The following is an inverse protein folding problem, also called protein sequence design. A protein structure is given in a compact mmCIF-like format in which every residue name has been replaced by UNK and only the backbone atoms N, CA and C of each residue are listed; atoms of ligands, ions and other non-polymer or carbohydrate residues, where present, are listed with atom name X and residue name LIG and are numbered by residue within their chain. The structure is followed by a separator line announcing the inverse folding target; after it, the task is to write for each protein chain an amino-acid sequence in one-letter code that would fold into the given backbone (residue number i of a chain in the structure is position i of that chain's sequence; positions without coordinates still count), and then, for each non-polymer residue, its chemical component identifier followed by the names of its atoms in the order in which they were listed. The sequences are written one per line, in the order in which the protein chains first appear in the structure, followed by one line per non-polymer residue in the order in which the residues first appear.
data_IF_854399274634
#
_entry.id   IF_854399274634
#
_cell.length_a   1.000
_cell.length_b   1.000
_cell.length_c   1.000
_cell.angle_alpha   90.00
_cell.angle_beta   90.00
_cell.angle_gamma   90.00
#
_symmetry.space_group_name_H-M   'P 1'
#
loop_
_entity.id
_entity.type
_entity.pdbx_description
1 polymer ?
#
# COMPACT_ATOMS: atom_id res chain seq x y z
N UNK A 1 70.04 73.21 -30.72
CA UNK A 1 69.98 73.53 -32.32
C UNK A 1 68.43 72.77 -32.38
N UNK A 2 67.52 73.90 -33.24
CA UNK A 2 66.81 73.66 -34.33
C UNK A 2 65.54 73.16 -33.61
N UNK A 3 64.39 73.50 -32.64
CA UNK A 3 62.94 74.72 -33.43
C UNK A 3 62.29 72.95 -34.42
N UNK A 4 61.22 72.54 -33.93
CA UNK A 4 60.17 73.11 -34.65
C UNK A 4 58.64 71.85 -34.11
N UNK A 5 57.82 73.87 -33.75
CA UNK A 5 56.52 73.49 -33.21
C UNK A 5 55.44 73.24 -34.09
N UNK A 6 54.51 72.73 -34.33
CA UNK A 6 53.13 72.56 -34.97
C UNK A 6 51.91 71.69 -34.44
N UNK A 7 51.04 73.04 -33.76
CA UNK A 7 49.95 73.18 -33.81
C UNK A 7 49.03 72.21 -33.69
N UNK A 8 48.10 72.21 -32.48
CA UNK A 8 47.12 71.33 -32.25
C UNK A 8 45.57 72.10 -32.39
N UNK A 9 45.19 70.85 -33.56
CA UNK A 9 43.48 70.91 -33.64
C UNK A 9 43.02 70.75 -32.81
N UNK A 10 41.64 70.91 -32.34
CA UNK A 10 40.56 70.44 -31.37
C UNK A 10 39.61 69.91 -32.50
N UNK A 11 39.36 69.31 -32.03
CA UNK A 11 37.83 68.31 -32.84
C UNK A 11 37.31 68.09 -31.66
N UNK A 12 35.90 68.67 -31.25
CA UNK A 12 34.52 68.14 -30.28
C UNK A 12 33.82 67.13 -31.42
N UNK A 13 33.97 65.66 -30.29
CA UNK A 13 33.53 65.01 -30.82
C UNK A 13 32.05 64.68 -29.92
N UNK A 14 31.04 65.35 -30.48
CA UNK A 14 29.53 64.46 -29.30
C UNK A 14 29.45 62.98 -29.34
N UNK A 15 29.12 63.15 -28.21
CA UNK A 15 29.00 61.67 -27.54
C UNK A 15 27.22 61.61 -27.81
N UNK A 16 26.70 61.17 -28.59
CA UNK A 16 24.89 61.01 -28.48
C UNK A 16 24.86 59.67 -27.72
N UNK A 17 24.15 60.09 -26.86
CA UNK A 17 23.83 58.83 -25.54
C UNK A 17 22.29 58.34 -26.09
N UNK A 18 22.62 57.22 -26.96
CA UNK A 18 21.36 56.51 -27.22
C UNK A 18 20.88 55.56 -26.58
N UNK A 19 19.77 56.16 -25.49
CA UNK A 19 18.81 55.08 -24.50
C UNK A 19 18.44 54.08 -25.36
N UNK A 20 18.74 52.98 -24.93
CA UNK A 20 18.06 52.01 -25.24
C UNK A 20 17.01 51.50 -24.37
N UNK A 21 16.08 51.93 -24.65
CA UNK A 21 14.83 51.22 -23.76
C UNK A 21 14.61 50.01 -23.99
N UNK A 22 14.97 49.23 -23.09
CA UNK A 22 14.90 47.89 -23.10
C UNK A 22 13.12 47.57 -22.59
N UNK A 23 12.45 47.35 -23.96
CA UNK A 23 11.12 46.94 -23.74
C UNK A 23 11.44 45.32 -23.24
N UNK A 24 10.87 44.66 -22.11
CA UNK A 24 10.68 43.68 -21.53
C UNK A 24 9.61 42.99 -21.98
N UNK A 25 9.34 42.50 -23.48
CA UNK A 25 8.12 41.66 -23.41
C UNK A 25 8.19 40.55 -22.42
N UNK A 26 7.37 40.53 -21.29
CA UNK A 26 7.05 39.52 -20.07
C UNK A 26 5.99 38.32 -21.21
N UNK A 27 6.48 37.27 -21.36
CA UNK A 27 5.84 36.23 -21.87
C UNK A 27 4.62 35.93 -21.53
N UNK A 28 3.64 35.89 -21.81
CA UNK A 28 2.34 35.44 -21.10
C UNK A 28 3.09 33.94 -20.39
N UNK A 29 2.92 33.92 -19.20
CA UNK A 29 2.87 32.53 -18.25
C UNK A 29 1.56 31.97 -18.89
N UNK A 30 1.64 31.05 -19.76
CA UNK A 30 0.44 30.33 -19.99
C UNK A 30 0.02 29.44 -19.15
N UNK A 31 -1.12 30.23 -18.61
CA UNK A 31 -1.82 29.08 -17.50
C UNK A 31 -2.33 28.21 -17.91
N UNK A 32 -1.45 26.77 -17.40
CA UNK A 32 -2.20 25.43 -17.79
C UNK A 32 -3.38 25.68 -17.64
N UNK A 33 -4.00 25.17 -18.79
CA UNK A 33 -5.82 24.79 -18.91
C UNK A 33 -6.36 23.87 -17.84
N UNK A 34 -7.18 24.30 -16.87
CA UNK A 34 -7.66 22.99 -16.54
C UNK A 34 -8.72 22.55 -16.69
N UNK A 35 -8.39 21.41 -16.55
CA UNK A 35 -9.23 19.99 -17.05
C UNK A 35 -9.96 19.28 -16.24
N UNK A 36 -11.19 18.59 -16.11
CA UNK A 36 -11.45 17.73 -15.15
C UNK A 36 -12.59 17.25 -15.47
N UNK A 37 -12.40 15.72 -15.23
CA UNK A 37 -13.24 14.37 -15.58
C UNK A 37 -14.63 14.55 -14.61
N UNK A 38 -15.64 13.85 -14.60
CA UNK A 38 -16.73 13.70 -13.57
C UNK A 38 -15.50 13.26 -12.29
N UNK A 39 -16.10 14.35 -11.15
CA UNK A 39 -15.59 13.90 -9.56
C UNK A 39 -14.68 14.54 -9.65
N UNK A 40 -13.86 15.79 -10.41
CA UNK A 40 -13.70 17.13 -10.02
C UNK A 40 -13.89 18.32 -10.61
N UNK A 41 -13.90 18.99 -9.52
CA UNK A 41 -13.99 20.24 -9.86
C UNK A 41 -12.94 21.36 -9.46
N UNK A 42 -12.88 23.10 -9.66
CA UNK A 42 -12.20 24.30 -8.80
C UNK A 42 -12.00 23.91 -7.36
N UNK A 43 -12.89 23.45 -6.80
CA UNK A 43 -12.94 23.27 -5.23
C UNK A 43 -12.86 22.06 -4.62
N UNK A 44 -13.17 20.68 -5.04
CA UNK A 44 -13.47 19.12 -4.75
C UNK A 44 -12.86 18.22 -5.56
N UNK A 45 -12.55 17.31 -4.81
CA UNK A 45 -11.93 16.20 -5.54
C UNK A 45 -12.69 15.06 -5.21
N UNK A 46 -13.44 13.89 -5.53
CA UNK A 46 -14.45 13.01 -5.03
C UNK A 46 -13.79 11.57 -4.83
N UNK A 47 -13.36 11.16 -4.14
CA UNK A 47 -12.79 9.87 -3.82
C UNK A 47 -13.74 8.82 -3.42
N UNK A 48 -14.01 7.60 -3.96
CA UNK A 48 -14.76 6.43 -3.64
C UNK A 48 -13.97 5.35 -2.76
N UNK A 49 -14.51 4.75 -1.96
CA UNK A 49 -14.47 3.65 -1.18
C UNK A 49 -15.53 2.58 -1.14
N UNK A 50 -15.08 1.01 -1.41
CA UNK A 50 -15.45 0.09 -0.55
C UNK A 50 -14.57 -0.29 0.95
N UNK A 51 -15.34 -0.34 1.83
CA UNK A 51 -14.46 -1.57 3.12
C UNK A 51 -15.58 -2.38 3.98
N UNK A 52 -14.68 -3.23 4.81
CA UNK A 52 -15.57 -4.23 5.71
C UNK A 52 -15.68 -3.39 7.26
N UNK A 53 -16.67 -2.42 6.98
CA UNK A 53 -16.92 -1.72 8.03
C UNK A 53 -17.89 -3.05 9.39
N UNK A 54 -18.64 -3.76 8.70
CA UNK A 54 -19.30 -4.99 9.25
C UNK A 54 -18.57 -6.28 8.53
N UNK A 55 -18.71 -7.39 9.05
CA UNK A 55 -19.27 -8.36 8.30
C UNK A 55 -17.65 -9.38 9.25
N UNK A 56 -17.17 -10.19 8.20
CA UNK A 56 -15.55 -11.25 9.02
C UNK A 56 -14.51 -10.61 9.03
N UNK A 57 -14.32 -9.28 8.28
CA UNK A 57 -12.99 -8.61 8.31
C UNK A 57 -13.39 -7.39 8.65
N UNK A 58 -14.53 -7.04 9.69
CA UNK A 58 -14.53 -5.65 10.24
C UNK A 58 -13.53 -4.89 11.31
N UNK A 59 -12.41 -5.71 11.64
CA UNK A 59 -11.41 -5.03 12.21
C UNK A 59 -10.64 -4.41 10.85
N UNK A 60 -10.71 -4.78 9.68
CA UNK A 60 -9.99 -4.02 8.62
C UNK A 60 -10.47 -2.79 8.27
N UNK A 61 -12.18 -2.44 8.72
CA UNK A 61 -12.27 -1.49 8.32
C UNK A 61 -12.09 -0.05 8.94
N UNK A 62 -11.27 0.23 9.97
CA UNK A 62 -10.18 0.79 10.59
C UNK A 62 -9.15 1.71 9.27
N UNK A 63 -8.65 0.98 8.18
CA UNK A 63 -7.91 1.36 7.28
C UNK A 63 -8.65 2.63 6.58
N UNK A 64 -9.80 2.14 6.24
CA UNK A 64 -10.96 3.41 5.53
C UNK A 64 -11.20 4.84 6.10
N UNK A 65 -11.47 4.38 8.08
CA UNK A 65 -11.40 5.37 8.83
C UNK A 65 -10.20 6.45 8.82
N UNK A 66 -9.11 5.49 8.53
CA UNK A 66 -7.92 6.16 8.83
C UNK A 66 -7.44 6.85 7.67
N UNK A 67 -8.32 6.86 6.38
CA UNK A 67 -8.00 7.44 5.63
C UNK A 67 -9.02 8.32 5.02
N UNK A 68 -10.15 8.65 5.75
CA UNK A 68 -10.38 9.37 5.08
C UNK A 68 -10.26 10.79 7.09
N UNK A 69 -9.67 10.38 7.94
CA UNK A 69 -9.05 11.22 8.77
C UNK A 69 -7.79 12.48 8.28
N UNK A 70 -6.95 11.23 7.64
CA UNK A 70 -6.16 11.72 7.00
C UNK A 70 -6.63 12.80 5.53
N UNK A 71 -7.31 12.79 4.82
CA UNK A 71 -7.66 13.33 3.82
C UNK A 71 -8.63 14.74 4.62
N UNK A 72 -9.77 14.02 5.75
CA UNK A 72 -9.68 15.45 7.02
C UNK A 72 -8.40 16.73 7.00
N UNK A 73 -7.50 15.78 7.50
CA UNK A 73 -6.28 16.56 8.14
C UNK A 73 -5.49 17.30 6.43
N UNK A 74 -5.64 16.77 4.94
CA UNK A 74 -5.20 17.80 4.52
C UNK A 74 -6.32 18.61 4.05
N UNK A 75 -7.63 18.26 3.80
CA UNK A 75 -8.73 19.48 4.12
C UNK A 75 -8.34 20.82 4.79
N UNK A 76 -8.06 20.33 6.41
CA UNK A 76 -7.82 21.34 7.02
C UNK A 76 -6.70 22.32 7.03
N UNK A 77 -5.86 21.98 6.00
CA UNK A 77 -4.46 22.82 5.40
C UNK A 77 -4.65 23.26 4.33
N UNK A 78 -6.22 23.48 3.78
CA UNK A 78 -6.47 23.92 2.25
C UNK A 78 -6.39 22.88 1.25
N UNK A 79 -6.44 21.84 1.26
CA UNK A 79 -7.05 20.69 0.38
C UNK A 79 -5.54 20.10 -0.40
N UNK A 80 -5.84 19.97 -1.28
CA UNK A 80 -4.81 19.00 -2.33
C UNK A 80 -5.37 20.40 -3.88
N UNK A 81 -3.78 21.03 -3.89
CA UNK A 81 -3.70 22.44 -4.65
C UNK A 81 -5.36 23.63 -4.75
N UNK A 82 -5.77 23.61 -3.23
CA UNK A 82 -7.16 24.05 -2.76
C UNK A 82 -8.13 23.43 -3.29
N UNK A 83 -7.94 22.12 -3.66
CA UNK A 83 -9.37 21.60 -3.47
C UNK A 83 -9.35 20.47 -2.88
N UNK A 84 -10.69 20.81 -1.80
CA UNK A 84 -10.75 19.65 -0.75
C UNK A 84 -11.17 18.18 -1.60
N UNK A 85 -10.80 17.27 -0.58
CA UNK A 85 -11.02 15.67 -0.74
C UNK A 85 -12.65 15.42 -0.32
N UNK A 86 -13.59 15.09 -1.11
CA UNK A 86 -14.72 14.62 -0.44
C UNK A 86 -14.49 13.02 -0.90
N UNK A 87 -14.23 12.41 0.79
CA UNK A 87 -14.11 10.64 0.41
C UNK A 87 -15.53 10.24 1.13
N UNK A 88 -15.94 9.45 -0.19
CA UNK A 88 -17.35 8.27 0.09
C UNK A 88 -16.58 7.11 0.40
N UNK A 89 -16.62 6.32 1.26
CA UNK A 89 -17.11 5.14 2.06
C UNK A 89 -18.47 4.51 2.42
N UNK A 90 -17.68 2.90 1.69
CA UNK A 90 -19.44 2.47 2.09
C UNK A 90 -18.83 0.93 2.52
N UNK A 91 -19.75 0.52 3.48
CA UNK A 91 -19.76 -0.64 3.82
C UNK A 91 -20.29 -1.70 2.95
N UNK A 92 -19.20 -2.59 2.83
CA UNK A 92 -19.63 -3.84 1.64
C UNK A 92 -19.38 -5.17 2.92
N UNK A 93 -19.71 -5.18 4.08
CA UNK A 93 -19.40 -6.47 4.82
C UNK A 93 -18.35 -7.57 3.98
N UNK A 94 -17.36 -7.10 3.26
CA UNK A 94 -16.61 -8.38 2.51
C UNK A 94 -17.23 -8.97 1.74
N UNK A 95 -18.54 -8.83 1.05
CA UNK A 95 -19.46 -9.33 0.50
C UNK A 95 -19.28 -8.53 -1.14
N UNK A 96 -18.28 -10.03 -1.74
CA UNK A 96 -18.96 -9.35 -3.67
C UNK A 96 -20.27 -9.03 -4.31
N UNK A 97 -21.33 -9.23 -4.02
CA UNK A 97 -22.19 -8.39 -4.08
C UNK A 97 -22.84 -7.31 -3.94
N UNK A 98 -21.95 -7.30 -2.53
CA UNK A 98 -22.30 -5.60 -1.91
C UNK A 98 -21.54 -4.88 -2.43
N UNK A 99 -19.80 -5.20 -2.98
CA UNK A 99 -19.27 -4.44 -3.39
C UNK A 99 -19.38 -3.80 -4.61
N UNK A 100 -20.11 -4.87 -5.34
CA UNK A 100 -20.80 -4.57 -6.95
C UNK A 100 -21.57 -3.32 -6.83
N UNK A 101 -22.76 -3.42 -5.71
CA UNK A 101 -23.77 -2.65 -5.75
C UNK A 101 -23.19 -1.02 -5.19
N UNK A 102 -21.91 -1.39 -4.24
CA UNK A 102 -21.65 0.21 -3.54
C UNK A 102 -20.71 0.90 -4.57
N UNK A 103 -19.81 -0.02 -5.53
CA UNK A 103 -19.04 0.35 -6.59
C UNK A 103 -19.50 0.88 -7.40
N UNK A 104 -20.55 0.44 -7.49
CA UNK A 104 -21.81 1.22 -8.61
C UNK A 104 -22.43 2.55 -8.40
N UNK A 105 -22.65 2.18 -7.16
CA UNK A 105 -23.35 3.76 -6.49
C UNK A 105 -21.99 4.81 -6.48
N UNK A 106 -21.02 4.46 -6.39
CA UNK A 106 -19.79 5.54 -6.32
C UNK A 106 -19.94 5.82 -7.72
N UNK A 107 -19.30 5.06 -8.84
CA UNK A 107 -19.27 5.43 -10.01
C UNK A 107 -20.66 6.32 -10.62
N UNK A 108 -21.79 5.77 -10.51
CA UNK A 108 -22.77 6.14 -11.49
C UNK A 108 -24.04 7.07 -10.68
N UNK A 109 -23.86 7.23 -8.90
CA UNK A 109 -24.75 7.91 -8.60
C UNK A 109 -23.88 9.32 -7.87
N UNK A 110 -22.70 8.74 -6.95
CA UNK A 110 -21.63 9.55 -6.97
C UNK A 110 -21.05 10.65 -7.69
N UNK A 111 -20.43 9.54 -8.87
CA UNK A 111 -19.78 10.63 -9.63
C UNK A 111 -18.52 10.59 -8.97
N UNK A 112 -17.90 10.08 -8.78
CA UNK A 112 -16.45 10.21 -7.96
C UNK A 112 -15.50 10.03 -9.18
N UNK A 113 -14.36 11.09 -8.68
CA UNK A 113 -13.46 10.73 -10.41
C UNK A 113 -12.77 9.41 -9.89
N UNK A 114 -12.10 8.68 -8.94
CA UNK A 114 -11.57 7.70 -8.72
C UNK A 114 -11.99 6.45 -7.76
N UNK A 115 -11.58 5.42 -7.78
CA UNK A 115 -11.95 4.57 -6.38
C UNK A 115 -10.08 4.68 -5.82
N UNK A 116 -10.39 4.48 -4.37
CA UNK A 116 -9.21 4.36 -3.73
C UNK A 116 -9.05 3.27 -2.52
N UNK A 117 -8.26 2.74 -2.53
CA UNK A 117 -7.72 1.42 -1.34
C UNK A 117 -9.38 0.72 -1.40
N UNK A 118 -10.26 0.14 -2.26
CA UNK A 118 -11.16 -0.97 -2.27
C UNK A 118 -10.57 -1.97 -1.49
N UNK A 119 -10.92 -2.93 -0.57
CA UNK A 119 -10.14 -3.82 0.51
C UNK A 119 -11.04 -5.06 -0.20
N UNK A 120 -9.71 -5.83 -0.03
CA UNK A 120 -9.89 -7.38 -0.33
C UNK A 120 -9.92 -8.26 -1.40
N UNK A 121 -9.23 -8.93 -1.85
CA UNK A 121 -9.09 -9.86 -3.19
C UNK A 121 -10.29 -10.30 -3.86
N UNK A 122 -11.13 -10.86 -3.39
CA UNK A 122 -12.63 -11.63 -4.01
C UNK A 122 -13.45 -10.37 -4.42
N UNK A 123 -13.87 -9.26 -3.34
CA UNK A 123 -14.74 -8.07 -3.19
C UNK A 123 -14.28 -7.29 -4.52
N UNK A 124 -12.86 -6.94 -4.65
CA UNK A 124 -12.18 -5.94 -5.67
C UNK A 124 -12.39 -6.94 -7.08
N UNK A 125 -12.20 -7.98 -7.29
CA UNK A 125 -12.15 -8.89 -8.67
C UNK A 125 -13.84 -9.03 -8.61
N UNK A 126 -14.63 -8.69 -8.26
CA UNK A 126 -16.15 -8.66 -8.77
C UNK A 126 -16.27 -7.82 -9.34
N UNK A 127 -15.48 -6.57 -8.84
CA UNK A 127 -15.77 -5.23 -10.26
C UNK A 127 -14.72 -4.86 -10.86
N UNK A 128 -13.61 -5.37 -11.03
CA UNK A 128 -12.36 -5.13 -11.21
C UNK A 128 -12.64 -4.69 -13.53
N UNK A 129 -13.47 -5.87 -13.54
CA UNK A 129 -13.29 -5.92 -15.55
C UNK A 129 -14.70 -4.14 -15.07
N UNK A 130 -15.26 -4.28 -14.60
CA UNK A 130 -16.36 -3.41 -14.77
C UNK A 130 -15.67 -1.52 -14.62
N UNK A 131 -15.08 -1.33 -13.22
CA UNK A 131 -14.05 -0.66 -13.36
C UNK A 131 -13.42 -0.01 -14.43
N UNK A 132 -12.25 -1.28 -15.00
CA UNK A 132 -12.20 -0.83 -16.00
C UNK A 132 -12.78 -0.42 -17.16
N UNK A 133 -13.76 -1.00 -17.81
CA UNK A 133 -14.21 -0.77 -18.83
C UNK A 133 -15.01 0.65 -18.57
N UNK A 134 -15.45 1.21 -17.52
CA UNK A 134 -15.51 2.85 -17.50
C UNK A 134 -14.82 3.33 -17.30
N UNK A 135 -13.31 3.19 -17.19
CA UNK A 135 -12.09 3.55 -17.27
C UNK A 135 -11.86 4.67 -16.14
N UNK A 136 -12.42 4.26 -15.23
CA UNK A 136 -12.32 4.77 -13.61
C UNK A 136 -11.08 5.13 -12.83
N UNK A 137 -9.88 5.31 -12.83
CA UNK A 137 -9.44 5.12 -11.64
C UNK A 137 -9.40 3.96 -10.73
N UNK A 138 -8.62 3.25 -10.33
CA UNK A 138 -8.83 2.13 -9.23
C UNK A 138 -7.54 2.17 -8.46
N UNK A 139 -7.10 2.83 -7.90
CA UNK A 139 -6.05 3.30 -7.24
C UNK A 139 -5.46 2.59 -5.62
N UNK A 140 -4.60 1.99 -5.64
CA UNK A 140 -3.74 1.58 -4.79
C UNK A 140 -4.81 0.60 -3.75
N UNK A 141 -5.27 -0.28 -4.47
CA UNK A 141 -5.96 -1.37 -3.80
C UNK A 141 -5.61 -2.08 -3.01
N UNK A 142 -6.40 -2.08 -1.72
CA UNK A 142 -6.15 -3.35 -0.57
C UNK A 142 -5.82 -4.18 -0.25
N UNK A 143 -5.60 -4.93 -1.20
CA UNK A 143 -4.87 -6.60 -1.55
C UNK A 143 -3.85 -6.49 -2.54
N UNK A 144 -3.08 -7.53 -2.16
CA UNK A 144 -2.01 -7.85 -2.58
C UNK A 144 -1.85 -9.10 -4.17
N UNK A 145 -3.06 -9.13 -4.21
CA UNK A 145 -3.52 -10.33 -5.47
C UNK A 145 -2.89 -9.72 -6.84
N UNK A 146 -1.65 -10.57 -7.79
CA UNK A 146 -0.65 -9.94 -8.45
C UNK A 146 -1.83 -9.84 -9.84
N UNK A 147 -3.00 -10.32 -9.85
CA UNK A 147 -3.86 -9.48 -10.56
C UNK A 147 -3.77 -8.05 -10.72
N UNK A 148 -3.62 -7.53 -9.70
CA UNK A 148 -4.42 -6.15 -9.63
C UNK A 148 -3.16 -5.04 -10.17
N UNK A 149 -1.60 -5.67 -10.36
CA UNK A 149 -0.67 -5.37 -11.19
C UNK A 149 -0.58 -5.49 -12.53
N UNK A 150 -1.63 -6.36 -12.58
CA UNK A 150 -2.10 -7.08 -14.60
C UNK A 150 -2.07 -5.69 -15.48
N UNK A 151 -0.93 -4.71 -15.42
CA UNK A 151 -1.23 -3.52 -16.31
C UNK A 151 -1.97 -3.74 -17.59
N UNK A 152 -1.27 -4.65 -18.39
CA UNK A 152 -2.25 -5.32 -19.41
C UNK A 152 -3.31 -5.56 -19.96
N UNK A 153 -4.27 -6.23 -19.11
CA UNK A 153 -5.60 -6.78 -18.53
C UNK A 153 -6.23 -5.40 -18.24
N UNK A 154 -5.73 -4.85 -16.79
CA UNK A 154 -6.37 -3.96 -16.23
C UNK A 154 -5.98 -2.26 -16.14
N UNK A 155 -5.42 -1.67 -17.07
CA UNK A 155 -4.83 -0.45 -17.17
C UNK A 155 -5.03 0.13 -16.04
N UNK A 156 -6.58 0.37 -15.58
CA UNK A 156 -7.05 1.63 -14.76
C UNK A 156 -6.98 1.00 -13.20
N UNK A 157 -6.41 -0.34 -13.00
CA UNK A 157 -6.13 -0.84 -11.62
C UNK A 157 -4.57 -0.65 -11.26
N UNK A 158 -4.45 -0.17 -9.81
CA UNK A 158 -3.05 -0.66 -9.10
C UNK A 158 -3.32 -1.08 -7.61
N UNK A 159 -2.67 -2.04 -7.27
CA UNK A 159 -2.18 -2.16 -6.19
C UNK A 159 -1.23 -1.42 -5.42
N UNK A 160 -1.27 -1.71 -3.68
CA UNK A 160 -0.27 -0.40 -3.26
C UNK A 160 0.49 -1.76 -2.43
N UNK A 161 0.22 -2.56 -1.89
CA UNK A 161 0.84 -3.19 -0.98
C UNK A 161 1.96 -4.76 -1.78
N UNK A 162 3.33 -4.94 -1.62
CA UNK A 162 3.45 -5.86 -1.89
C UNK A 162 2.48 -7.36 -2.58
N UNK A 163 3.19 -7.84 -3.57
CA UNK A 163 1.61 -8.59 -4.42
C UNK A 163 1.80 -10.06 -3.69
N UNK A 164 1.04 -10.76 -3.08
CA UNK A 164 0.94 -11.96 -2.63
C UNK A 164 2.15 -12.90 -3.02
N UNK A 165 2.47 -12.91 -4.32
CA UNK A 165 3.36 -14.00 -4.75
C UNK A 165 4.59 -13.07 -4.77
N UNK A 166 4.83 -12.00 -4.88
CA UNK A 166 5.98 -10.87 -4.03
C UNK A 166 6.69 -11.11 -2.55
N UNK A 167 5.66 -11.72 -1.77
CA UNK A 167 6.17 -11.68 -0.15
C UNK A 167 6.15 -13.32 -0.46
N UNK A 168 5.10 -14.05 -0.40
CA UNK A 168 4.99 -15.20 -0.20
C UNK A 168 6.48 -16.07 -0.69
N UNK A 169 7.07 -15.46 -1.77
CA UNK A 169 8.34 -15.75 -2.73
C UNK A 169 9.36 -15.76 -1.45
N UNK A 170 9.26 -14.83 -1.01
CA UNK A 170 10.52 -14.68 0.32
C UNK A 170 9.95 -15.31 1.21
N UNK A 171 9.40 -16.09 1.68
CA UNK A 171 8.81 -16.66 2.73
C UNK A 171 9.30 -18.12 1.98
N UNK A 172 8.86 -18.42 0.89
CA UNK A 172 9.62 -19.92 0.27
C UNK A 172 10.90 -19.64 0.00
N UNK A 173 11.54 -18.88 -0.28
CA UNK A 173 13.26 -18.79 -0.25
C UNK A 173 13.69 -18.51 1.59
N UNK A 174 13.45 -18.23 2.50
CA UNK A 174 13.70 -18.07 3.45
C UNK A 174 13.48 -19.22 4.03
N UNK A 175 12.61 -20.15 3.48
CA UNK A 175 12.18 -21.59 4.58
C UNK A 175 13.16 -22.70 3.47
N UNK A 176 13.06 -22.28 2.35
CA UNK A 176 14.29 -23.61 1.65
C UNK A 176 15.51 -23.15 1.90
N UNK A 177 16.21 -22.23 2.32
CA UNK A 177 17.69 -22.03 2.87
C UNK A 177 18.07 -21.87 4.33
N UNK A 178 16.69 -21.90 4.99
CA UNK A 178 17.04 -22.06 6.61
C UNK A 178 16.39 -23.35 6.81
N UNK A 179 15.62 -24.14 6.17
CA UNK A 179 15.14 -25.30 6.43
C UNK A 179 14.93 -26.33 5.52
N UNK A 180 16.07 -26.57 4.71
CA UNK A 180 15.98 -27.55 3.77
C UNK A 180 15.33 -29.21 3.29
N UNK A 181 15.06 -29.72 4.81
CA UNK A 181 14.40 -30.87 4.70
C UNK A 181 13.50 -31.09 5.84
N UNK A 182 12.77 -29.87 5.60
CA UNK A 182 11.78 -29.51 6.91
C UNK A 182 10.21 -29.56 6.23
N UNK A 183 9.58 -30.33 6.93
CA UNK A 183 8.20 -30.70 6.69
C UNK A 183 7.40 -29.80 6.64
N UNK A 184 6.20 -29.01 5.46
CA UNK A 184 5.64 -27.83 5.51
C UNK A 184 3.80 -28.14 5.12
N UNK A 185 3.97 -27.63 6.40
CA UNK A 185 1.64 -27.42 6.41
C UNK A 185 1.49 -25.99 5.79
N UNK A 186 0.53 -26.11 5.09
CA UNK A 186 0.02 -24.79 4.49
C UNK A 186 -1.76 -24.77 4.87
N UNK A 187 -1.64 -23.42 5.28
CA UNK A 187 -3.49 -23.11 5.74
C UNK A 187 -3.54 -21.61 4.63
N UNK A 188 -4.08 -21.90 3.98
CA UNK A 188 -4.61 -20.87 3.05
C UNK A 188 -6.42 -20.43 3.05
N UNK A 189 -6.85 -19.45 2.58
CA UNK A 189 -8.30 -19.25 2.55
C UNK A 189 -8.79 -20.08 0.73
N UNK A 190 -10.15 -20.92 0.92
CA UNK A 190 -10.53 -21.10 -0.42
C UNK A 190 -10.94 -20.01 -1.39
N UNK A 191 -9.88 -18.59 -1.79
CA UNK A 191 -10.93 -17.67 -3.15
C UNK A 191 -8.82 -17.90 -3.24
N UNK A 192 -9.10 -16.69 -3.97
CA UNK A 192 -8.10 -16.53 -4.92
C UNK A 192 -7.18 -15.45 -4.04
N UNK A 193 -7.18 -14.97 -2.94
CA UNK A 193 -5.88 -14.50 -2.22
C UNK A 193 -5.53 -16.04 -1.69
N UNK A 194 -6.15 -16.59 -1.21
CA UNK A 194 -5.28 -18.22 -0.74
C UNK A 194 -4.31 -18.79 -2.01
N UNK A 195 -5.08 -18.91 -3.16
CA UNK A 195 -4.39 -19.35 -4.41
C UNK A 195 -3.00 -18.66 -4.46
N UNK A 196 -3.30 -17.04 -4.93
CA UNK A 196 -2.24 -16.27 -5.13
C UNK A 196 -1.04 -16.92 -4.27
N UNK A 197 -1.31 -16.49 -2.76
CA UNK A 197 -0.33 -17.13 -1.74
C UNK A 197 0.05 -18.49 -1.54
N UNK A 198 -0.02 -19.24 -2.02
CA UNK A 198 0.28 -20.68 -1.91
C UNK A 198 1.14 -20.85 -3.42
N UNK A 199 0.81 -20.46 -4.43
CA UNK A 199 1.67 -19.71 -5.85
C UNK A 199 2.93 -19.91 -5.30
N UNK A 200 3.01 -18.40 -5.20
CA UNK A 200 4.37 -17.49 -4.71
C UNK A 200 5.10 -18.28 -3.54
N UNK A 201 4.67 -18.61 -2.72
CA UNK A 201 5.52 -19.81 -1.56
C UNK A 201 5.89 -20.76 -3.00
N UNK A 202 5.55 -21.46 -3.50
CA UNK A 202 6.05 -22.45 -4.53
C UNK A 202 7.12 -22.12 -5.25
N UNK A 203 6.56 -20.90 -5.88
CA UNK A 203 7.36 -20.38 -6.20
C UNK A 203 9.12 -20.13 -5.42
N UNK A 204 8.62 -19.79 -4.45
CA UNK A 204 10.11 -19.30 -3.48
C UNK A 204 10.78 -20.58 -3.38
N UNK A 205 9.68 -22.11 -2.54
CA UNK A 205 10.64 -23.01 -2.48
C UNK A 205 11.28 -23.91 -3.31
N UNK A 206 11.09 -23.25 -5.01
CA UNK A 206 11.95 -24.17 -5.94
C UNK A 206 11.94 -25.52 -5.89
N UNK A 207 12.76 -26.32 -6.02
CA UNK A 207 13.16 -27.09 -5.53
C UNK A 207 12.60 -28.60 -4.49
N UNK A 208 12.94 -27.33 -3.83
CA UNK A 208 11.89 -27.77 -1.96
C UNK A 208 10.56 -28.41 -1.99
N UNK A 209 9.62 -27.38 -3.40
CA UNK A 209 8.50 -27.58 -2.89
C UNK A 209 7.73 -29.45 -2.52
N UNK A 210 8.51 -29.76 -2.75
CA UNK A 210 8.11 -31.32 -2.49
C UNK A 210 8.21 -31.43 -0.62
N UNK A 211 8.88 -30.85 -0.04
CA UNK A 211 8.36 -30.69 1.36
C UNK A 211 7.50 -30.01 2.06
N UNK A 212 6.43 -29.56 0.68
CA UNK A 212 4.77 -29.80 1.33
C UNK A 212 3.99 -30.49 1.69
N UNK A 213 3.83 -31.07 2.36
CA UNK A 213 3.53 -32.78 3.00
C UNK A 213 1.68 -32.34 3.17
N UNK A 214 1.18 -30.87 3.16
CA UNK A 214 0.09 -30.99 3.51
C UNK A 214 -0.29 -29.33 3.27
N UNK A 215 -1.62 -29.16 2.24
CA UNK A 215 -2.06 -27.86 1.73
C UNK A 215 -3.90 -28.02 2.50
N UNK A 216 -4.13 -27.15 3.16
CA UNK A 216 -5.57 -27.33 4.06
C UNK A 216 -6.31 -25.90 3.79
N UNK A 217 -7.41 -25.87 3.06
CA UNK A 217 -8.15 -24.61 2.82
C UNK A 217 -9.27 -24.35 4.02
N UNK A 218 -9.97 -23.04 3.92
CA UNK A 218 -10.71 -22.35 4.79
C UNK A 218 -11.93 -21.91 4.14
N UNK A 219 -13.12 -21.93 4.41
CA UNK A 219 -13.95 -20.99 4.38
C UNK A 219 -14.27 -19.63 4.89
N UNK A 220 -14.24 -18.42 3.94
CA UNK A 220 -14.10 -17.47 5.32
C UNK A 220 -15.79 -16.88 5.60
N UNK A 221 -16.59 -17.61 5.36
CA UNK A 221 -17.72 -18.22 6.24
C UNK A 221 -17.56 -18.78 7.18
N UNK A 222 -16.79 -19.66 7.43
CA UNK A 222 -17.09 -20.91 8.28
C UNK A 222 -16.60 -19.75 10.00
N UNK A 223 -17.31 -20.41 10.71
CA UNK A 223 -16.93 -19.82 11.87
C UNK A 223 -16.00 -20.29 12.70
N UNK A 224 -15.36 -21.50 12.69
CA UNK A 224 -13.84 -22.14 13.06
C UNK A 224 -13.20 -22.49 11.92
N UNK A 225 -11.81 -22.88 12.60
CA UNK A 225 -10.73 -23.48 11.82
C UNK A 225 -10.50 -24.74 12.13
N UNK A 226 -11.29 -25.23 13.24
CA UNK A 226 -10.41 -26.14 14.05
C UNK A 226 -9.43 -27.52 13.37
N UNK A 227 -11.16 -28.15 12.58
CA UNK A 227 -10.29 -29.16 12.12
C UNK A 227 -9.66 -28.88 10.99
N UNK A 228 -9.46 -28.14 10.24
CA UNK A 228 -8.16 -27.90 9.70
C UNK A 228 -7.11 -27.50 10.67
N UNK A 229 -6.96 -27.09 11.80
CA UNK A 229 -5.38 -26.90 12.22
C UNK A 229 -5.12 -28.44 12.75
N UNK A 230 -6.20 -29.66 13.21
CA UNK A 230 -5.73 -30.77 13.48
C UNK A 230 -5.70 -31.55 12.52
N UNK A 231 -6.22 -31.36 11.09
CA UNK A 231 -5.25 -31.93 9.98
C UNK A 231 -3.57 -32.01 9.58
N UNK A 232 -3.79 -30.46 9.80
CA UNK A 232 -1.92 -29.96 9.36
C UNK A 232 -1.19 -29.92 10.63
N UNK A 233 -1.34 -30.22 12.01
CA UNK A 233 -0.61 -31.06 12.84
C UNK A 233 -0.66 -32.72 12.42
N UNK A 234 -1.58 -32.98 12.02
CA UNK A 234 -1.21 -34.56 12.23
C UNK A 234 -0.46 -35.05 10.51
N UNK A 235 -0.08 -34.01 9.65
CA UNK A 235 0.22 -34.18 9.01
C UNK A 235 2.06 -34.40 9.14
N UNK A 236 2.30 -34.45 10.69
CA UNK A 236 3.89 -34.84 10.92
C UNK A 236 4.69 -33.36 10.33
N UNK A 237 4.35 -32.18 10.03
CA UNK A 237 4.95 -30.85 9.71
C UNK A 237 5.11 -30.48 10.82
N UNK A 238 6.51 -30.17 10.81
CA UNK A 238 7.01 -28.79 11.49
C UNK A 238 7.29 -27.50 11.17
N UNK A 239 7.05 -27.34 10.47
CA UNK A 239 7.02 -25.96 9.79
C UNK A 239 5.06 -25.27 9.44
N UNK A 240 4.88 -24.30 9.90
CA UNK A 240 3.93 -24.52 9.77
C UNK A 240 3.19 -22.84 9.03
N UNK A 241 2.72 -22.54 7.32
CA UNK A 241 2.38 -21.68 6.78
C UNK A 241 1.28 -21.19 7.27
N UNK A 242 0.92 -19.85 7.73
CA UNK A 242 -0.26 -19.42 7.74
C UNK A 242 -0.70 -18.06 7.14
N UNK A 243 -1.29 -18.47 5.94
CA UNK A 243 -2.11 -17.77 4.90
C UNK A 243 -3.68 -17.05 5.08
N UNK A 244 -3.91 -16.93 6.21
CA UNK A 244 -4.71 -16.83 7.02
C UNK A 244 -5.09 -14.79 7.46
N UNK A 245 -6.57 -14.65 6.81
CA UNK A 245 -6.92 -13.51 7.18
C UNK A 245 -7.13 -13.30 8.83
N UNK A 246 -6.87 -11.71 9.24
CA UNK A 246 -6.56 -11.54 10.41
C UNK A 246 -7.90 -12.79 12.27
N UNK A 247 -8.70 -12.40 12.07
CA UNK A 247 -9.73 -13.75 12.43
C UNK A 247 -9.29 -15.09 12.17
N UNK A 248 -8.86 -15.73 11.17
CA UNK A 248 -8.72 -17.00 11.03
C UNK A 248 -7.24 -17.47 11.91
N UNK A 249 -6.39 -16.09 11.10
CA UNK A 249 -5.34 -16.21 11.65
C UNK A 249 -4.64 -16.43 12.95
N UNK A 250 -5.85 -15.14 13.77
CA UNK A 250 -5.30 -15.84 15.68
C UNK A 250 -6.48 -16.79 16.46
N UNK A 251 -7.55 -17.16 15.44
CA UNK A 251 -7.57 -18.48 15.23
C UNK A 251 -6.94 -20.06 15.37
N UNK A 252 -6.32 -19.74 14.11
CA UNK A 252 -5.48 -20.98 13.88
C UNK A 252 -3.86 -20.71 14.88
N UNK A 253 -3.45 -19.86 15.59
CA UNK A 253 -2.14 -19.20 16.29
C UNK A 253 -3.16 -19.99 17.99
N UNK A 254 -4.12 -20.20 18.19
CA UNK A 254 -4.73 -19.87 19.01
C UNK A 254 -4.59 -21.61 19.56
N UNK A 255 -5.94 -22.13 18.42
CA UNK A 255 -5.44 -23.34 17.83
C UNK A 255 -4.23 -24.31 17.94
N UNK A 256 -3.15 -23.88 17.17
CA UNK A 256 -1.96 -24.34 17.32
C UNK A 256 -1.18 -24.79 18.89
N UNK A 257 -1.53 -24.07 19.86
CA UNK A 257 -1.12 -23.93 21.40
C UNK A 257 -2.11 -24.69 21.71
N UNK A 258 -3.21 -24.81 21.63
CA UNK A 258 -4.40 -25.31 22.43
C UNK A 258 -3.83 -27.01 22.00
N UNK A 259 -3.82 -27.21 20.89
CA UNK A 259 -3.56 -29.23 20.90
C UNK A 259 -1.91 -29.05 20.75
N UNK A 260 -0.86 -27.91 21.14
CA UNK A 260 0.42 -28.64 21.92
C UNK A 260 0.90 -28.83 20.26
N UNK A 261 0.97 -28.09 19.11
CA UNK A 261 1.32 -28.24 18.09
C UNK A 261 2.36 -27.10 17.79
N UNK A 262 4.07 -27.26 18.35
CA UNK A 262 5.14 -25.99 18.27
C UNK A 262 5.40 -25.95 16.51
N UNK A 263 4.87 -25.77 15.14
CA UNK A 263 6.19 -25.56 14.26
C UNK A 263 7.23 -24.79 14.21
N UNK A 264 8.08 -24.04 13.58
CA UNK A 264 7.98 -22.72 12.83
C UNK A 264 6.99 -22.15 12.29
N UNK A 265 6.60 -21.33 12.81
CA UNK A 265 5.22 -20.88 12.18
C UNK A 265 5.71 -19.54 11.11
N UNK A 266 5.30 -19.53 9.85
CA UNK A 266 5.35 -18.27 9.32
C UNK A 266 4.00 -17.57 9.17
N UNK A 267 3.69 -16.40 9.24
CA UNK A 267 2.78 -15.74 9.23
C UNK A 267 2.43 -14.54 8.27
N UNK A 268 1.46 -14.47 7.24
CA UNK A 268 1.27 -13.60 6.38
C UNK A 268 1.28 -12.21 6.78
N UNK A 269 2.16 -11.36 6.26
CA UNK A 269 1.89 -10.13 6.59
C UNK A 269 0.89 -8.98 7.10
N UNK A 270 -0.24 -9.45 6.00
CA UNK A 270 -1.55 -8.88 6.30
C UNK A 270 -2.48 -9.12 7.35
N UNK A 271 -1.39 -10.15 8.20
CA UNK A 271 -2.23 -10.71 9.67
C UNK A 271 -0.96 -10.28 10.65
N UNK A 272 -0.21 -9.51 10.75
CA UNK A 272 0.92 -9.46 11.49
C UNK A 272 0.33 -8.15 13.20
N UNK A 273 -0.65 -7.70 12.67
CA UNK A 273 -1.33 -6.61 14.04
C UNK A 273 -1.32 -7.64 15.05
N UNK A 274 -0.50 -7.03 15.89
CA UNK A 274 -0.38 -7.32 17.28
C UNK A 274 -1.84 -6.76 17.97
N UNK A 275 -2.64 -6.02 17.98
CA UNK A 275 -3.32 -5.74 18.58
C UNK A 275 -4.54 -6.36 18.19
N UNK A 276 -4.72 -6.77 16.72
CA UNK A 276 -6.17 -7.05 15.48
C UNK A 276 -6.17 -8.81 15.72
N UNK A 277 -5.12 -9.03 15.62
CA UNK A 277 -4.80 -10.63 15.35
C UNK A 277 -3.90 -11.03 16.71
N UNK A 278 -2.94 -11.03 17.19
CA UNK A 278 -1.83 -11.44 18.14
C UNK A 278 -2.22 -11.99 19.19
N UNK A 279 -2.75 -10.33 20.00
CA UNK A 279 -3.71 -9.92 21.12
C UNK A 279 -4.86 -11.03 21.58
N UNK A 280 -5.60 -11.33 20.94
CA UNK A 280 -7.08 -12.36 20.63
C UNK A 280 -6.49 -13.57 20.40
N UNK A 281 -5.13 -14.17 20.10
CA UNK A 281 -4.69 -15.34 19.71
C UNK A 281 -4.09 -15.97 21.07
N UNK A 282 -3.54 -14.30 21.92
CA UNK A 282 -2.49 -14.97 23.19
C UNK A 282 -1.01 -14.46 23.06
N UNK A 283 -0.29 -13.80 23.39
CA UNK A 283 0.67 -13.33 23.07
C UNK A 283 1.60 -14.17 23.13
N UNK A 284 1.93 -14.59 24.19
CA UNK A 284 2.72 -16.04 24.27
C UNK A 284 2.12 -17.03 23.57
N UNK A 285 1.12 -17.40 22.79
CA UNK A 285 1.32 -18.12 21.83
C UNK A 285 1.51 -18.10 19.98
N UNK A 286 1.52 -16.70 19.94
CA UNK A 286 2.56 -15.84 18.89
C UNK A 286 3.45 -15.74 18.89
N UNK A 287 4.71 -15.75 20.24
CA UNK A 287 6.14 -15.79 20.13
C UNK A 287 6.57 -16.65 19.33
N UNK A 288 7.81 -16.38 18.46
CA UNK A 288 8.55 -16.65 17.77
C UNK A 288 7.90 -17.12 16.14
N UNK A 289 6.87 -16.14 16.26
CA UNK A 289 6.48 -16.27 14.93
C UNK A 289 7.12 -15.41 13.47
N UNK A 290 7.86 -15.79 12.87
CA UNK A 290 7.50 -14.85 11.49
C UNK A 290 6.79 -14.66 10.74
N UNK A 291 7.21 -12.83 10.52
CA UNK A 291 6.72 -12.33 9.31
C UNK A 291 7.69 -11.62 8.17
N UNK A 292 6.76 -10.96 7.46
CA UNK A 292 7.28 -9.80 7.07
C UNK A 292 6.98 -8.86 6.86
N UNK A 293 7.77 -7.15 6.86
CA UNK A 293 7.05 -5.87 6.60
C UNK A 293 7.47 -4.84 6.11
N UNK A 294 7.07 -4.03 4.82
CA UNK A 294 7.40 -3.02 4.47
C UNK A 294 7.11 -1.57 5.20
N UNK A 295 6.69 -1.83 6.74
CA UNK A 295 6.42 -0.61 7.29
C UNK A 295 6.80 -0.66 8.88
N UNK A 296 7.21 0.19 9.30
CA UNK A 296 7.43 0.89 10.76
C UNK A 296 6.50 0.36 11.71
N UNK A 297 6.67 -0.09 12.82
CA UNK A 297 6.31 -0.65 13.84
C UNK A 297 6.33 0.34 14.78
N UNK A 298 5.36 1.62 14.90
CA UNK A 298 5.64 2.68 15.47
C UNK A 298 5.65 2.18 17.36
N UNK A 299 5.69 1.47 17.74
CA UNK A 299 6.02 0.88 18.87
C UNK A 299 7.79 0.18 19.07
N UNK A 300 8.94 0.26 17.84
CA UNK A 300 9.95 -0.31 17.81
C UNK A 300 10.48 1.25 18.12
N UNK A 301 11.27 0.90 19.22
CA UNK A 301 12.41 2.37 20.02
C UNK A 301 13.42 2.66 18.67
N UNK A 302 13.52 2.06 17.41
CA UNK A 302 14.49 2.64 16.49
C UNK A 302 13.83 3.46 15.60
N UNK A 303 12.54 3.92 15.72
CA UNK A 303 12.12 5.18 15.50
C UNK A 303 11.56 6.43 16.40
N UNK A 304 12.32 5.88 17.45
CA UNK A 304 11.98 7.41 18.55
C UNK A 304 12.19 8.68 18.44
N UNK A 305 13.33 8.84 17.41
CA UNK A 305 13.89 10.06 16.70
C UNK A 305 13.29 10.29 15.31
N UNK A 306 12.47 9.42 14.93
CA UNK A 306 12.60 9.29 13.43
C UNK A 306 11.13 10.24 13.00
N UNK A 307 11.33 11.32 12.00
CA UNK A 307 10.32 12.61 11.76
C UNK A 307 9.13 12.04 11.36
N UNK A 308 9.13 10.78 10.04
CA UNK A 308 7.90 10.01 9.47
C UNK A 308 6.95 9.71 10.98
N UNK A 309 7.76 8.84 11.95
CA UNK A 309 6.97 8.39 13.18
C UNK A 309 6.15 10.12 14.11
N UNK A 310 7.13 10.77 13.85
CA UNK A 310 6.66 12.02 14.73
C UNK A 310 5.40 12.88 13.67
N UNK A 311 5.47 13.26 12.75
CA UNK A 311 4.40 13.01 12.26
C UNK A 311 3.30 12.39 11.90
N UNK A 312 3.39 11.24 12.13
CA UNK A 312 2.41 10.12 12.34
C UNK A 312 1.82 10.42 13.21
N UNK A 313 2.35 10.21 14.27
CA UNK A 313 2.01 10.36 15.95
C UNK A 313 1.19 11.98 16.34
N UNK A 314 1.51 12.62 15.75
CA UNK A 314 1.03 14.23 15.19
C UNK A 314 -0.24 13.93 15.06
N UNK A 315 -0.51 13.04 13.91
CA UNK A 315 -1.93 12.66 13.18
C UNK A 315 -2.69 11.51 13.80
N UNK A 316 -2.07 10.85 14.97
CA UNK A 316 -3.34 9.88 15.36
C UNK A 316 -3.39 10.68 16.91
N UNK A 317 -3.07 11.77 17.62
CA UNK A 317 -3.16 12.72 18.60
C UNK A 317 -4.38 13.72 17.80
N UNK A 318 -4.30 13.91 16.45
CA UNK A 318 -5.18 15.11 16.40
C UNK A 318 -6.71 14.64 15.66
N UNK A 319 -6.21 13.60 15.00
CA UNK A 319 -7.29 12.83 14.19
C UNK A 319 -7.92 11.61 14.33
N UNK A 320 -7.40 11.16 15.08
CA UNK A 320 -7.56 9.61 15.60
C UNK A 320 -7.54 9.30 16.83
N UNK A 321 -8.29 10.36 17.99
CA UNK A 321 -7.84 10.49 19.19
C UNK A 321 -8.83 8.79 19.97
N UNK A 322 -7.90 8.21 20.37
CA UNK A 322 -8.44 6.77 20.91
C UNK A 322 -8.18 5.67 20.52
N UNK A 323 -7.70 5.65 19.17
CA UNK A 323 -7.55 4.35 18.50
C UNK A 323 -5.55 4.23 18.86
N UNK A 324 -5.35 2.67 18.27
CA UNK A 324 -4.31 2.21 18.87
C UNK A 324 -3.45 2.59 17.76
N UNK A 325 -2.50 3.54 17.75
CA UNK A 325 -1.25 3.95 17.02
C UNK A 325 -0.17 2.79 16.85
N UNK A 326 -0.07 2.00 17.54
CA UNK A 326 0.38 0.62 17.05
C UNK A 326 -0.28 -0.43 16.19
N UNK A 327 -1.30 -0.33 15.84
CA UNK A 327 -2.02 -1.05 14.97
C UNK A 327 -1.34 -0.88 13.54
N UNK A 328 -1.17 -2.45 12.90
CA UNK A 328 -0.58 -1.77 11.74
C UNK A 328 -1.91 -1.49 10.45
N UNK A 329 -2.93 -1.62 10.67
CA UNK A 329 -3.90 -1.27 9.61
C UNK A 329 -4.51 0.28 9.81
N UNK A 330 -3.87 1.03 10.84
CA UNK A 330 -4.19 2.18 10.73
C UNK A 330 -2.49 2.55 9.99
N UNK A 331 -1.39 1.91 10.37
CA UNK A 331 -0.44 2.32 9.53
C UNK A 331 -0.36 2.37 7.93
N UNK A 332 -0.86 1.38 7.61
CA UNK A 332 -1.58 1.22 6.30
C UNK A 332 -1.99 1.68 5.38
N UNK A 333 -3.46 2.09 6.28
CA UNK A 333 -4.53 3.58 6.13
C UNK A 333 -3.63 5.04 5.52
N UNK A 334 -2.75 5.05 6.39
CA UNK A 334 -2.22 6.34 6.72
C UNK A 334 -1.04 6.47 5.31
N UNK A 335 -0.28 5.72 5.20
CA UNK A 335 0.67 5.37 3.70
C UNK A 335 -0.20 5.63 2.72
N UNK A 336 -0.99 4.05 2.65
CA UNK A 336 -1.96 4.70 1.53
C UNK A 336 -2.58 6.24 1.01
N UNK A 337 -3.10 6.57 1.99
CA UNK A 337 -3.46 7.99 1.89
C UNK A 337 -2.68 9.30 1.87
N UNK A 338 -1.47 8.61 2.25
CA UNK A 338 -0.24 9.94 1.85
C UNK A 338 -0.04 9.60 0.39
N UNK A 339 0.30 8.55 -0.18
CA UNK A 339 0.60 8.04 -1.91
C UNK A 339 -0.63 8.75 -2.41
N UNK A 340 -1.86 8.79 -2.05
CA UNK A 340 -2.76 8.71 -2.94
C UNK A 340 -2.50 10.77 -3.05
N UNK A 341 -2.32 11.59 -1.79
CA UNK A 341 -2.36 12.78 -1.39
C UNK A 341 -1.00 13.15 -2.79
N UNK A 342 -0.06 12.66 -2.75
CA UNK A 342 1.22 13.22 -3.80
C UNK A 342 0.86 12.88 -5.07
N UNK A 343 -0.18 11.57 -5.69
CA UNK A 343 -0.80 11.58 -6.99
C UNK A 343 -1.43 12.85 -7.55
N UNK A 344 -2.25 12.93 -6.47
CA UNK A 344 -3.17 13.98 -6.55
C UNK A 344 -2.69 15.71 -6.87
N UNK A 345 -1.34 15.76 -6.14
CA UNK A 345 -1.02 16.86 -5.83
C UNK A 345 0.24 17.24 -7.11
N UNK A 346 0.90 15.82 -7.62
CA UNK A 346 1.61 15.87 -9.18
C UNK A 346 0.61 16.23 -10.59
N UNK A 347 -0.97 16.23 -10.19
CA UNK A 347 -2.15 16.46 -11.16
C UNK A 347 -2.18 18.01 -11.31
N UNK A 348 -2.10 18.22 -10.45
CA UNK A 348 -2.29 20.18 -10.63
C UNK A 348 -3.67 20.63 -11.05
N UNK A 349 -3.51 20.79 -11.85
CA UNK A 349 -4.94 21.32 -12.55
C UNK A 349 -5.59 20.62 -13.68
N UNK A 350 -4.72 19.68 -13.79
CA UNK A 350 -5.66 18.08 -15.05
C UNK A 350 -5.86 17.32 -13.98
N UNK A 351 -7.03 17.19 -13.33
CA UNK A 351 -8.10 15.80 -12.28
C UNK A 351 -8.81 15.36 -13.93
N UNK A 352 -8.16 14.87 -15.09
CA UNK A 352 -8.79 13.45 -15.90
C UNK A 352 -8.01 12.33 -15.09
N UNK A 353 -9.59 11.86 -15.47
CA UNK A 353 -8.93 10.25 -15.17
C UNK A 353 -7.58 9.61 -15.34
N UNK A 354 -7.39 9.82 -16.86
CA UNK A 354 -6.12 9.53 -17.73
C UNK A 354 -5.00 10.04 -17.17
N UNK A 355 -5.18 11.22 -16.56
CA UNK A 355 -3.55 11.83 -16.06
C UNK A 355 -3.98 11.50 -14.65
N UNK A 356 -4.68 11.23 -14.09
CA UNK A 356 -5.05 11.01 -12.31
C UNK A 356 -3.92 9.43 -12.83
N UNK A 357 -4.44 8.38 -13.65
CA UNK A 357 -3.64 7.19 -13.59
C UNK A 357 -2.09 7.36 -13.95
N UNK A 358 -1.89 8.49 -15.45
CA UNK A 358 -0.61 8.84 -15.46
C UNK A 358 0.32 9.08 -14.53
N UNK A 359 -0.20 10.07 -13.60
CA UNK A 359 0.50 10.83 -12.29
C UNK A 359 1.00 9.28 -11.21
N UNK A 360 -0.35 7.93 -11.25
CA UNK A 360 0.21 7.29 -10.25
C UNK A 360 1.52 6.47 -10.95
N UNK A 361 0.91 6.01 -12.29
CA UNK A 361 2.45 5.27 -12.80
C UNK A 361 3.49 5.95 -12.94
N UNK A 362 3.71 6.92 -12.52
CA UNK A 362 4.62 8.06 -12.43
C UNK A 362 5.76 7.99 -11.28
N UNK A 363 5.05 7.22 -10.09
CA UNK A 363 6.46 7.52 -8.77
C UNK A 363 7.50 7.05 -8.88
N UNK A 364 8.60 8.09 -8.50
CA UNK A 364 9.86 7.61 -8.55
C UNK A 364 10.36 7.91 -6.94
N UNK A 365 11.32 7.06 -6.50
CA UNK A 365 11.51 6.63 -5.25
C UNK A 365 10.49 7.53 -4.20
N UNK A 366 9.17 7.54 -4.20
CA UNK A 366 8.15 8.10 -2.99
C UNK A 366 8.73 7.69 -1.71
N UNK A 367 9.15 8.09 -0.68
CA UNK A 367 9.23 7.88 0.48
C UNK A 367 7.85 8.28 0.85
N UNK A 368 6.97 7.48 1.99
CA UNK A 368 6.22 7.68 2.71
C UNK A 368 7.07 7.21 4.56
N UNK A 369 5.92 9.02 5.04
CA UNK A 369 6.61 8.88 6.49
C UNK A 369 6.77 7.06 7.36
N UNK A 370 5.76 6.11 6.87
CA UNK A 370 5.94 4.70 7.54
C UNK A 370 6.13 3.64 7.24
N UNK A 371 6.85 4.02 5.94
CA UNK A 371 7.68 2.99 5.45
C UNK A 371 8.90 2.60 5.67
N UNK A 372 9.37 1.79 5.83
CA UNK A 372 10.90 1.18 6.49
C UNK A 372 12.07 2.73 5.53
N UNK A 373 13.05 2.67 5.88
CA UNK A 373 13.76 3.40 5.48
C UNK A 373 14.35 3.08 3.77
N UNK A 374 14.58 2.14 3.78
CA UNK A 374 14.99 1.47 1.90
C UNK A 374 14.19 1.00 1.29
N UNK A 375 12.62 1.39 1.46
CA UNK A 375 11.65 1.29 0.92
C UNK A 375 11.27 1.91 0.25
N UNK A 376 10.96 2.28 -1.04
CA UNK A 376 10.31 3.74 -1.20
C UNK A 376 9.06 2.89 -2.61
N UNK A 377 8.11 3.88 -2.89
CA UNK A 377 7.30 3.51 -3.57
C UNK A 377 7.82 3.89 -5.18
N UNK A 378 7.81 2.67 -5.88
CA UNK A 378 8.20 3.24 -7.73
C UNK A 378 6.82 2.63 -8.79
N UNK A 379 6.41 2.99 -9.52
CA UNK A 379 5.97 2.70 -10.47
C UNK A 379 6.12 2.95 -11.88
N UNK A 380 5.30 2.20 -13.50
CA UNK A 380 5.87 2.81 -14.22
C UNK A 380 4.71 2.61 -15.01
N UNK A 381 4.21 2.51 -16.41
CA UNK A 381 3.15 1.81 -17.19
C UNK A 381 3.26 0.67 -17.48
N UNK A 382 4.45 -0.03 -17.20
CA UNK A 382 4.65 -1.45 -17.28
C UNK A 382 4.63 -2.07 -15.91
N UNK A 383 4.47 -1.59 -14.77
CA UNK A 383 4.92 -2.30 -13.79
C UNK A 383 3.97 -1.04 -12.18
N UNK A 384 2.57 -1.98 -11.80
CA UNK A 384 1.57 -1.30 -10.93
C UNK A 384 2.11 -1.90 -9.74
N UNK A 385 2.93 -2.45 -9.37
CA UNK A 385 3.19 -2.87 -8.04
C UNK A 385 4.16 -2.07 -7.22
N UNK A 386 3.69 -0.76 -6.48
CA UNK A 386 4.38 0.16 -6.10
C UNK A 386 5.34 -0.76 -4.79
N UNK A 387 5.11 -1.42 -4.37
CA UNK A 387 5.71 -1.97 -2.84
C UNK A 387 5.96 -3.50 -3.65
N UNK A 388 7.55 -4.23 -3.63
CA UNK A 388 7.72 -5.05 -4.21
C UNK A 388 8.53 -5.49 -3.15
N UNK A 389 9.99 -4.65 -1.99
CA UNK A 389 10.35 -5.15 -1.24
C UNK A 389 9.78 -5.41 0.51
N UNK A 390 10.27 -6.36 1.14
CA UNK A 390 10.19 -6.38 2.29
C UNK A 390 11.32 -6.92 3.57
N UNK A 391 11.15 -6.46 4.81
CA UNK A 391 12.41 -7.36 5.91
C UNK A 391 11.44 -8.32 6.68
N UNK A 392 11.80 -9.13 6.87
CA UNK A 392 11.53 -10.53 7.59
C UNK A 392 11.79 -9.59 9.20
N UNK A 393 10.76 -10.46 10.24
CA UNK A 393 10.60 -9.62 11.02
C UNK A 393 9.86 -10.87 11.88
N UNK A 394 10.60 -11.17 13.50
CA UNK A 394 9.65 -12.27 14.57
C UNK A 394 9.26 -11.50 15.65
N UNK A 395 8.51 -12.09 16.18
CA UNK A 395 7.48 -11.87 17.45
C UNK A 395 8.20 -12.48 18.37
N UNK A 396 8.76 -11.27 19.06
CA UNK A 396 9.28 -12.08 20.53
C UNK A 396 8.49 -11.99 21.92
N UNK A 397 7.08 -11.89 21.62
CA UNK A 397 5.98 -12.13 22.45
C UNK A 397 5.55 -10.40 23.33
N UNK A 398 6.05 -9.66 22.58
CA UNK A 398 5.71 -8.10 23.01
C UNK A 398 5.75 -6.87 21.69
N UNK A 399 6.49 -7.15 20.98
CA UNK A 399 7.02 -6.70 19.92
C UNK A 399 7.56 -7.40 18.35
N UNK A 400 7.67 -6.80 17.63
CA UNK A 400 7.86 -7.36 16.15
C UNK A 400 9.27 -7.02 15.89
N UNK A 401 10.61 -7.97 15.94
CA UNK A 401 11.98 -7.22 15.94
C UNK A 401 12.25 -7.72 14.54
N UNK A 402 12.71 -6.73 13.55
CA UNK A 402 13.52 -6.93 12.66
C UNK A 402 14.50 -7.84 12.25
N UNK A 403 14.76 -8.63 11.39
CA UNK A 403 16.43 -9.70 11.00
C UNK A 403 16.25 -9.87 9.46
N UNK A 404 17.45 -9.99 9.59
CA UNK A 404 18.42 -9.84 8.03
C UNK A 404 18.19 -8.78 6.78
N UNK A 405 18.37 -8.65 5.88
CA UNK A 405 18.08 -7.32 4.99
C UNK A 405 17.08 -7.25 4.45
N UNK A 406 16.58 -6.27 3.96
CA UNK A 406 15.23 -6.01 2.61
C UNK A 406 15.66 -7.03 1.60
N UNK A 407 14.28 -7.48 1.14
CA UNK A 407 15.02 -8.63 0.16
C UNK A 407 13.64 -8.29 -0.96
N UNK A 408 13.85 -8.19 -2.06
CA UNK A 408 12.91 -8.08 -2.93
C UNK A 408 12.32 -9.33 -3.21
N UNK A 409 10.79 -9.07 -3.51
CA UNK A 409 10.18 -10.13 -4.13
C UNK A 409 9.82 -10.33 -5.46
N UNK A 410 10.10 -9.44 -6.17
CA UNK A 410 9.77 -9.51 -7.75
C UNK A 410 10.09 -10.91 -8.09
N UNK A 411 9.38 -11.43 -8.97
CA UNK A 411 10.50 -12.35 -10.31
C UNK A 411 11.06 -12.17 -10.54
N UNK A 412 12.27 -13.57 -10.26
CA UNK A 412 13.53 -13.45 -11.22
C UNK A 412 14.44 -12.92 -10.49
N UNK A 413 14.37 -11.79 -9.33
CA UNK A 413 15.34 -11.87 -8.06
C UNK A 413 16.05 -12.21 -7.57
N UNK A 414 16.89 -12.35 -6.90
CA UNK A 414 18.01 -13.55 -5.76
C UNK A 414 17.70 -12.63 -4.78
#
# INVERSE_FOLDING_TARGET
MSRHARTAKSACLGIALTIFTGLTIAAPSTAQEKRYDTGASDTTIKIGNTAPYSGPLSSNGIIARTEGAYFKMINDRGGVNGRMIEFISYDDAYSPPKTVEQTRKLIESNEVLLLFNQLGTPTTMSVIKYVNAKKVPQLFIAAGATVFGEYKTYPWSMGFQPSYQSETRIYGRYLRDNYPNEKIAVLSSNDDFGRDNVKGLKDGLGDAVGNIVAEVTYETSAPTIDSELVKLKFSGANIFVNFASAKFAAQAIKKAAEIGWKPVHILHGNSQSISAVLKPAGLENAKDIISASYSKDPADAAWKDDPGLKRYSDFMAKYMPGEDQNNFYVVYGYNAAQALAEVLKQCKDDLTRANVMRQAEALSQLHLDMLLPDITLSTSPSDHYPVEQMQLQKFDGQNWVRFGPVIDGAPGRK
#
